data_IF_371734022893
#
_entry.id   IF_371734022893
#
_cell.length_a   1.000
_cell.length_b   1.000
_cell.length_c   1.000
_cell.angle_alpha   90.00
_cell.angle_beta   90.00
_cell.angle_gamma   90.00
#
_symmetry.space_group_name_H-M   'P 1'
#
loop_
_entity.id
_entity.type
_entity.pdbx_description
1 polymer ?
#
# COMPACT_ATOMS: atom_id res chain seq x y z
N UNK A 1 20.86 8.30 6.42
CA UNK A 1 20.17 8.82 5.01
C UNK A 1 18.38 8.99 5.21
N UNK A 2 17.88 10.50 4.70
CA UNK A 2 16.75 10.84 5.00
C UNK A 2 16.17 10.62 3.62
N UNK A 3 15.05 9.84 3.01
CA UNK A 3 14.51 9.71 2.09
C UNK A 3 13.90 11.15 1.96
N UNK A 4 13.98 12.20 0.87
CA UNK A 4 13.43 13.32 0.34
C UNK A 4 12.07 13.40 0.12
N UNK A 5 11.58 12.31 -0.42
CA UNK A 5 10.47 12.22 -1.26
C UNK A 5 9.92 10.89 -1.49
N UNK A 6 8.92 9.85 -1.06
CA UNK A 6 8.28 8.73 -1.09
C UNK A 6 7.98 8.70 -2.20
N UNK A 7 8.17 7.81 -3.43
CA UNK A 7 7.20 7.48 -4.49
C UNK A 7 6.43 5.92 -4.33
N UNK A 8 5.08 6.30 -4.62
CA UNK A 8 4.05 5.54 -4.50
C UNK A 8 3.70 4.44 -5.78
N UNK A 9 4.27 3.33 -6.01
CA UNK A 9 4.38 2.30 -6.97
C UNK A 9 3.29 1.76 -6.52
N UNK A 10 2.10 1.13 -7.38
CA UNK A 10 1.32 0.19 -7.29
C UNK A 10 1.16 -1.05 -8.50
N UNK A 11 1.38 -1.97 -7.60
CA UNK A 11 1.79 -3.66 -8.12
C UNK A 11 0.27 -4.40 -8.25
N UNK A 12 -0.46 -4.64 -9.08
CA UNK A 12 -1.67 -5.31 -9.72
C UNK A 12 -1.22 -6.78 -9.79
N UNK A 13 0.32 -7.36 -9.56
CA UNK A 13 0.45 -8.63 -9.32
C UNK A 13 2.40 -8.31 -9.27
N UNK A 14 2.75 -9.83 -9.49
CA UNK A 14 4.66 -9.26 -9.19
C UNK A 14 5.17 -9.04 -10.26
N UNK A 15 4.10 -9.26 -11.57
CA UNK A 15 5.22 -8.38 -12.75
C UNK A 15 4.24 -7.05 -13.50
N UNK A 16 3.17 -7.17 -12.95
CA UNK A 16 2.15 -6.09 -13.38
C UNK A 16 1.88 -4.72 -12.59
N UNK A 17 2.98 -3.11 -13.05
CA UNK A 17 2.34 -1.98 -12.26
C UNK A 17 1.37 -1.55 -12.49
N UNK A 18 0.38 -1.08 -12.32
CA UNK A 18 -0.81 -0.28 -12.68
C UNK A 18 -0.94 1.16 -12.05
N UNK A 19 -1.46 1.80 -12.76
CA UNK A 19 -1.91 3.57 -12.62
C UNK A 19 -2.47 3.46 -11.23
N UNK A 20 -2.41 4.81 -10.95
CA UNK A 20 -3.19 5.14 -10.08
C UNK A 20 -4.68 5.43 -10.30
N UNK A 21 -5.38 5.82 -11.30
CA UNK A 21 -6.35 5.58 -11.95
C UNK A 21 -6.69 4.30 -11.80
N UNK A 22 -6.22 3.58 -12.35
CA UNK A 22 -6.77 2.07 -12.39
C UNK A 22 -7.05 1.56 -11.25
N UNK A 23 -6.34 1.98 -10.47
CA UNK A 23 -6.09 1.52 -8.97
C UNK A 23 -7.43 2.04 -8.40
N UNK A 24 -7.57 3.45 -8.43
CA UNK A 24 -8.77 3.83 -8.31
C UNK A 24 -9.82 3.11 -8.33
N UNK A 25 -10.10 3.13 -10.02
CA UNK A 25 -11.44 1.90 -10.65
C UNK A 25 -11.35 0.88 -10.08
N UNK A 26 -10.35 0.05 -9.47
CA UNK A 26 -10.30 -1.28 -9.09
C UNK A 26 -10.85 -1.14 -7.44
N UNK A 27 -10.30 -0.26 -6.53
CA UNK A 27 -11.18 0.04 -5.31
C UNK A 27 -12.63 0.64 -5.64
N UNK A 28 -13.05 0.87 -6.21
CA UNK A 28 -14.36 1.68 -6.76
C UNK A 28 -15.00 0.31 -7.04
N UNK A 29 -14.85 -0.23 -8.07
CA UNK A 29 -15.54 -1.82 -8.19
C UNK A 29 -15.40 -2.84 -7.30
N UNK A 30 -14.72 -3.22 -6.64
CA UNK A 30 -14.08 -4.09 -5.94
C UNK A 30 -14.92 -4.01 -4.15
N UNK A 31 -14.97 -2.63 -3.76
CA UNK A 31 -15.21 -2.28 -2.53
C UNK A 31 -16.49 -1.07 -2.51
N UNK A 32 -17.32 -1.96 -2.21
CA UNK A 32 -18.84 -1.16 -2.50
C UNK A 32 -19.04 0.06 -1.29
N UNK A 33 -18.30 -0.42 -0.28
CA UNK A 33 -18.49 0.76 1.00
C UNK A 33 -17.67 1.97 0.73
N UNK A 34 -18.16 2.78 1.18
CA UNK A 34 -17.64 4.38 1.11
C UNK A 34 -16.31 4.31 1.95
N UNK A 35 -16.81 4.16 3.53
CA UNK A 35 -15.75 4.25 4.67
C UNK A 35 -14.47 3.49 3.97
N UNK A 36 -14.52 2.33 3.36
CA UNK A 36 -13.79 1.71 2.90
C UNK A 36 -12.47 1.82 2.07
N UNK A 37 -13.05 2.39 1.29
CA UNK A 37 -12.33 3.33 0.27
C UNK A 37 -11.47 4.15 0.78
N UNK A 38 -12.10 4.98 1.89
CA UNK A 38 -11.68 6.00 2.51
C UNK A 38 -11.07 5.20 3.25
N UNK A 39 -10.83 4.52 4.03
CA UNK A 39 -9.53 3.93 5.09
C UNK A 39 -8.19 3.26 3.79
N UNK A 40 -8.86 3.10 2.47
CA UNK A 40 -7.50 2.66 1.82
C UNK A 40 -6.91 4.02 1.63
N UNK A 41 -7.24 5.07 1.20
CA UNK A 41 -7.05 5.71 0.67
C UNK A 41 -6.21 6.86 1.33
N UNK A 42 -6.64 6.94 3.06
CA UNK A 42 -6.11 7.36 4.37
C UNK A 42 -4.57 6.47 4.61
N UNK A 43 -4.65 5.33 4.76
CA UNK A 43 -3.25 4.26 5.07
C UNK A 43 -2.75 4.21 3.69
N UNK A 44 -2.66 5.15 2.61
CA UNK A 44 -1.82 4.94 1.85
C UNK A 44 -1.01 6.21 1.59
N UNK A 45 -1.90 7.16 1.79
CA UNK A 45 -0.91 8.66 2.28
C UNK A 45 -0.33 8.99 3.34
N UNK A 46 -0.88 7.72 4.58
CA UNK A 46 0.43 7.72 5.43
C UNK A 46 1.62 7.25 5.11
N UNK A 47 1.43 6.05 4.38
CA UNK A 47 2.60 5.23 3.81
C UNK A 47 3.44 6.24 2.77
N UNK A 48 3.05 7.24 2.16
CA UNK A 48 3.65 8.02 1.24
C UNK A 48 4.36 9.10 2.76
N UNK A 49 3.91 9.78 3.29
CA UNK A 49 4.63 10.44 4.84
C UNK A 49 5.40 10.11 5.07
N UNK A 50 5.71 8.89 5.49
CA UNK A 50 6.10 7.67 6.25
C UNK A 50 5.87 6.37 6.51
N UNK A 51 6.31 5.93 5.20
CA UNK A 51 6.57 4.20 5.23
C UNK A 51 7.01 3.34 6.13
N UNK A 52 7.54 3.85 7.40
CA UNK A 52 8.24 3.41 8.73
C UNK A 52 7.43 3.47 9.92
N UNK A 53 6.50 4.91 9.73
CA UNK A 53 5.53 5.43 11.54
C UNK A 53 4.85 4.30 11.93
N UNK A 54 4.27 3.73 10.91
CA UNK A 54 3.35 3.22 11.48
C UNK A 54 3.38 1.53 12.20
N UNK A 55 2.11 1.13 12.84
CA UNK A 55 2.03 -0.44 13.65
C UNK A 55 2.22 -1.23 12.09
N UNK A 56 2.56 -2.28 12.12
CA UNK A 56 2.90 -2.79 10.92
C UNK A 56 3.80 -4.15 10.88
N UNK A 57 3.37 -4.97 10.64
CA UNK A 57 3.72 -6.35 10.93
C UNK A 57 5.22 -6.40 9.84
N UNK A 58 6.20 -6.81 9.99
CA UNK A 58 7.22 -7.54 9.37
C UNK A 58 7.32 -8.91 9.05
N UNK A 59 7.21 -8.75 7.28
CA UNK A 59 6.42 -10.49 6.61
C UNK A 59 7.79 -10.89 6.40
N UNK A 60 8.29 -10.96 5.35
CA UNK A 60 9.94 -11.55 4.44
C UNK A 60 10.24 -10.42 4.14
N UNK A 61 11.17 -10.73 2.80
CA UNK A 61 11.15 -10.23 1.62
C UNK A 61 10.55 -10.33 0.44
N UNK A 62 10.35 -9.19 -0.46
CA UNK A 62 9.75 -9.37 -1.70
C UNK A 62 10.47 -9.95 -2.97
N UNK A 63 10.46 -9.79 -4.26
CA UNK A 63 11.24 -10.50 -4.95
C UNK A 63 12.89 -9.80 -5.11
N UNK A 64 12.80 -8.55 -4.78
CA UNK A 64 13.60 -7.63 -4.79
C UNK A 64 14.87 -8.05 -4.01
N UNK A 65 14.77 -8.72 -2.85
CA UNK A 65 15.13 -8.76 -1.35
C UNK A 65 14.94 -7.62 -0.33
N UNK A 66 13.47 -6.28 -0.95
CA UNK A 66 13.47 -5.46 0.15
C UNK A 66 12.76 -5.90 1.14
N UNK A 67 12.03 -5.26 2.57
CA UNK A 67 12.00 -5.73 3.23
C UNK A 67 10.05 -5.38 3.23
N UNK A 68 9.20 -6.63 3.29
CA UNK A 68 7.91 -6.29 2.91
C UNK A 68 7.56 -6.06 4.67
N UNK A 69 6.37 -5.57 4.51
CA UNK A 69 5.44 -4.98 5.63
C UNK A 69 3.97 -5.19 5.38
N UNK A 70 3.29 -5.67 6.24
CA UNK A 70 1.55 -5.37 5.98
C UNK A 70 1.25 -4.98 7.29
N UNK A 71 0.23 -3.59 6.69
CA UNK A 71 -0.50 -2.67 7.45
C UNK A 71 -2.07 -2.86 7.07
N UNK A 72 -2.78 -3.09 8.56
CA UNK A 72 -4.23 -3.30 8.63
C UNK A 72 -4.80 -2.50 8.00
N UNK A 73 -5.86 -2.18 7.47
CA UNK A 73 -6.76 -0.97 6.99
C UNK A 73 -8.40 -0.91 7.75
N UNK A 74 -8.62 -2.52 7.52
CA UNK A 74 -9.77 -3.08 8.22
C UNK A 74 -9.35 -4.30 8.65
N UNK A 75 -10.51 -4.54 9.40
CA UNK A 75 -10.29 -5.76 9.78
C UNK A 75 -10.10 -7.42 9.07
N UNK A 76 -10.73 -7.02 7.48
CA UNK A 76 -11.47 -7.80 6.53
C UNK A 76 -9.71 -7.19 5.36
N UNK A 77 -9.08 -6.03 5.13
CA UNK A 77 -8.43 -5.84 4.32
C UNK A 77 -6.92 -5.41 4.83
N UNK A 78 -5.50 -5.89 4.24
CA UNK A 78 -4.24 -5.50 4.41
C UNK A 78 -4.09 -5.29 3.40
N UNK A 79 -2.83 -3.90 3.31
CA UNK A 79 -2.03 -3.25 2.34
C UNK A 79 -0.93 -4.22 2.64
N UNK A 80 -0.20 -4.87 1.63
CA UNK A 80 1.12 -5.52 1.73
C UNK A 80 2.30 -4.18 0.69
N UNK A 81 3.24 -4.33 1.50
CA UNK A 81 4.00 -3.11 0.70
C UNK A 81 5.40 -3.62 1.25
N UNK A 82 6.19 -3.06 0.04
CA UNK A 82 8.09 -3.00 0.33
C UNK A 82 8.55 -1.19 0.40
N UNK A 83 9.48 -0.94 0.89
CA UNK A 83 10.42 0.03 1.11
C UNK A 83 11.55 0.00 -0.34
N UNK A 84 11.90 0.80 -0.87
CA UNK A 84 13.12 0.05 -1.80
C UNK A 84 13.85 2.45 -1.54
#
# INVERSE_FOLDING_TARGET
>A
MVCKEWKLRIMRSSTKEMSVEDFQDYIIKEFTKPKVRRSIRETLKLLISNPFAYAREKLGSDIFGNQMFSIEVTKDIRILYSVD
#
